data_IF_451489481009
#
_entry.id   IF_451489481009
#
_cell.length_a   1.000
_cell.length_b   1.000
_cell.length_c   1.000
_cell.angle_alpha   90.00
_cell.angle_beta   90.00
_cell.angle_gamma   90.00
#
_symmetry.space_group_name_H-M   'P 1'
#
loop_
_entity.id
_entity.type
_entity.pdbx_description
1 polymer ?
#
# COMPACT_ATOMS: atom_id res chain seq x y z
N UNK A 1 25.08 13.49 14.24
CA UNK A 1 23.70 12.22 13.55
C UNK A 1 22.45 12.66 13.13
N UNK A 2 22.64 12.47 11.76
CA UNK A 2 20.98 12.64 11.68
C UNK A 2 20.42 11.67 12.27
N UNK A 3 18.82 11.83 12.77
CA UNK A 3 17.87 11.12 13.10
C UNK A 3 17.89 9.73 11.69
N UNK A 4 16.93 8.48 12.39
CA UNK A 4 16.71 7.50 11.39
C UNK A 4 15.37 8.17 10.83
N UNK A 5 15.00 8.75 11.26
CA UNK A 5 13.76 9.29 10.35
C UNK A 5 14.25 10.34 9.10
N UNK A 6 15.34 11.68 9.26
CA UNK A 6 16.24 12.07 8.32
C UNK A 6 17.20 11.09 7.19
N UNK A 7 17.62 10.08 8.09
CA UNK A 7 17.84 9.49 7.05
C UNK A 7 17.13 8.39 5.75
N UNK A 8 16.07 7.72 6.58
CA UNK A 8 15.27 7.19 5.39
C UNK A 8 14.66 8.10 4.45
N UNK A 9 13.67 9.40 5.00
CA UNK A 9 13.36 10.65 4.05
C UNK A 9 14.58 10.80 3.21
N UNK A 10 15.76 10.66 3.18
CA UNK A 10 17.13 11.35 2.51
C UNK A 10 16.92 10.25 2.10
N UNK A 11 16.99 9.11 1.75
CA UNK A 11 17.20 7.74 1.26
C UNK A 11 16.13 7.66 0.62
N UNK A 12 14.51 7.66 0.70
CA UNK A 12 13.56 7.56 -0.15
C UNK A 12 13.51 8.69 -1.46
N UNK A 13 14.35 9.50 -1.24
CA UNK A 13 14.60 11.18 -2.21
C UNK A 13 15.70 10.91 -2.99
N UNK A 14 16.73 9.43 -2.26
CA UNK A 14 18.16 8.99 -3.52
C UNK A 14 17.33 9.08 -4.46
N UNK A 15 18.29 9.16 -5.32
CA UNK A 15 18.26 8.89 -6.95
C UNK A 15 18.83 7.37 -7.04
N UNK A 16 18.16 6.93 -7.55
CA UNK A 16 18.82 5.47 -8.42
C UNK A 16 19.81 5.36 -9.23
N UNK A 17 20.86 5.14 -8.82
CA UNK A 17 22.16 5.32 -9.34
C UNK A 17 22.26 4.40 -11.28
N UNK A 18 20.74 3.64 -11.01
CA UNK A 18 21.10 2.99 -12.48
C UNK A 18 19.39 3.64 -13.39
N UNK A 19 18.75 4.12 -12.75
CA UNK A 19 17.29 4.62 -13.46
C UNK A 19 17.46 5.78 -14.05
N UNK A 20 16.85 6.22 -15.32
CA UNK A 20 16.88 6.76 -16.04
C UNK A 20 15.29 7.58 -16.24
N UNK A 21 15.06 9.01 -16.66
CA UNK A 21 13.84 9.27 -17.26
C UNK A 21 12.77 8.03 -17.88
N UNK A 22 13.45 7.37 -19.19
CA UNK A 22 13.30 6.61 -19.85
C UNK A 22 12.39 5.43 -19.10
N UNK A 23 12.76 5.02 -18.02
CA UNK A 23 12.44 4.07 -16.98
C UNK A 23 10.92 4.57 -16.55
N UNK A 24 10.81 5.69 -16.85
CA UNK A 24 9.40 6.09 -16.23
C UNK A 24 8.54 6.04 -17.09
N UNK A 25 7.22 6.19 -16.97
CA UNK A 25 5.77 6.16 -17.79
C UNK A 25 5.77 7.78 -17.72
N UNK A 26 5.88 8.42 -18.62
CA UNK A 26 5.94 10.02 -18.39
C UNK A 26 4.37 10.03 -19.01
N UNK A 27 3.78 9.70 -19.37
CA UNK A 27 2.28 9.53 -19.99
C UNK A 27 1.53 9.27 -19.02
N UNK A 28 1.67 8.51 -18.17
CA UNK A 28 1.29 7.99 -16.14
C UNK A 28 1.18 9.43 -15.78
N UNK A 29 2.21 10.09 -15.71
CA UNK A 29 2.48 11.14 -15.25
C UNK A 29 1.81 12.45 -15.65
N UNK A 30 1.89 12.65 -16.58
CA UNK A 30 1.26 13.67 -17.42
C UNK A 30 -0.34 13.78 -17.74
N UNK A 31 -1.24 12.58 -17.71
CA UNK A 31 -2.52 12.44 -17.84
C UNK A 31 -2.92 12.10 -17.02
N UNK A 32 -2.38 11.02 -15.64
CA UNK A 32 -2.74 10.53 -14.71
C UNK A 32 -2.63 11.35 -12.91
N UNK A 33 -1.05 11.66 -12.63
CA UNK A 33 -0.87 11.63 -11.31
C UNK A 33 -0.76 12.93 -11.40
N UNK A 34 -0.47 13.71 -12.24
CA UNK A 34 -0.26 15.48 -12.26
C UNK A 34 -1.50 16.31 -12.43
N UNK A 35 -2.29 15.55 -12.96
CA UNK A 35 -3.83 16.61 -12.66
C UNK A 35 -4.48 16.21 -11.64
N UNK A 36 -3.50 15.06 -10.78
CA UNK A 36 -4.52 14.91 -9.86
C UNK A 36 -3.52 15.82 -7.96
N UNK A 37 -2.28 15.46 -8.43
CA UNK A 37 -1.26 16.64 -7.86
C UNK A 37 -1.15 18.16 -7.64
N UNK A 38 -2.03 18.38 -8.63
CA UNK A 38 -1.37 19.92 -8.32
C UNK A 38 -2.86 20.48 -9.65
N UNK A 39 -3.35 21.68 -9.01
CA UNK A 39 -4.59 22.12 -9.07
C UNK A 39 -4.51 22.53 -10.40
N UNK A 40 -5.96 23.00 -11.25
CA UNK A 40 -5.56 23.13 -12.51
C UNK A 40 -5.74 24.41 -12.90
N UNK A 41 -5.61 25.32 -12.04
CA UNK A 41 -4.88 27.00 -11.93
C UNK A 41 -3.57 26.96 -12.19
N UNK A 42 -3.00 26.29 -10.88
CA UNK A 42 -1.45 26.32 -11.06
C UNK A 42 -1.17 25.49 -12.69
N UNK A 43 -1.67 24.41 -12.65
CA UNK A 43 -0.99 23.85 -14.33
C UNK A 43 -1.20 24.34 -15.36
N UNK A 44 -2.40 25.65 -15.53
CA UNK A 44 -2.81 26.57 -16.61
C UNK A 44 -1.32 27.81 -16.73
N UNK A 45 -1.04 28.36 -14.87
CA UNK A 45 0.03 29.19 -15.16
C UNK A 45 1.68 28.62 -14.91
N UNK A 46 1.60 27.25 -14.89
CA UNK A 46 2.87 26.34 -14.66
C UNK A 46 3.76 26.21 -16.32
N UNK A 47 4.88 26.74 -16.57
CA UNK A 47 5.45 26.71 -18.01
C UNK A 47 6.35 25.59 -17.85
N UNK A 48 6.63 25.06 -16.40
CA UNK A 48 7.85 24.06 -16.19
C UNK A 48 7.63 23.05 -17.21
N UNK A 49 8.94 22.42 -17.77
CA UNK A 49 8.78 21.52 -18.22
C UNK A 49 8.43 20.10 -17.70
N UNK A 50 8.20 18.73 -17.91
CA UNK A 50 8.20 17.65 -17.34
C UNK A 50 9.00 16.99 -16.43
N UNK A 51 10.52 17.15 -16.92
CA UNK A 51 11.28 17.00 -15.47
C UNK A 51 11.38 18.02 -14.47
N UNK A 52 10.97 19.22 -14.40
CA UNK A 52 11.29 20.38 -13.86
C UNK A 52 10.31 20.10 -12.81
N UNK A 53 9.01 18.97 -13.05
CA UNK A 53 7.61 19.27 -12.66
C UNK A 53 8.27 17.56 -11.53
N UNK A 54 8.36 16.80 -12.48
CA UNK A 54 8.72 15.97 -11.88
C UNK A 54 10.02 16.11 -10.29
N UNK A 55 10.60 16.72 -10.79
CA UNK A 55 11.62 17.28 -9.49
C UNK A 55 10.77 18.21 -8.35
N UNK A 56 9.50 18.75 -8.94
CA UNK A 56 8.87 19.73 -7.99
C UNK A 56 8.09 18.74 -6.95
N UNK A 57 7.65 17.70 -7.65
CA UNK A 57 6.98 16.62 -6.93
C UNK A 57 8.36 15.47 -6.37
N UNK A 58 8.85 16.04 -5.93
CA UNK A 58 9.80 14.41 -5.53
C UNK A 58 9.74 13.17 -6.17
N UNK A 59 9.47 13.25 -7.74
CA UNK A 59 9.53 12.24 -8.43
C UNK A 59 10.65 11.91 -8.98
N UNK A 60 11.49 12.81 -8.99
CA UNK A 60 13.00 12.95 -9.88
C UNK A 60 13.39 13.76 -9.11
N UNK A 61 14.96 13.63 -8.92
CA UNK A 61 15.93 14.64 -8.10
C UNK A 61 17.46 15.25 -8.93
N UNK A 62 17.98 15.62 -8.20
CA UNK A 62 19.34 16.46 -9.06
C UNK A 62 19.73 16.88 -10.45
N UNK A 63 20.84 17.28 -10.75
CA UNK A 63 21.27 18.36 -11.53
C UNK A 63 20.96 17.12 -12.88
N UNK A 64 21.20 16.12 -13.23
CA UNK A 64 21.05 15.56 -14.43
C UNK A 64 19.54 14.78 -14.13
N UNK A 65 19.20 14.87 -13.34
CA UNK A 65 17.36 14.79 -13.58
C UNK A 65 16.96 13.36 -13.40
N UNK A 66 17.56 12.30 -12.07
CA UNK A 66 17.41 10.89 -12.47
C UNK A 66 16.20 10.58 -11.20
N UNK A 67 15.32 9.68 -11.58
CA UNK A 67 14.16 9.27 -10.80
C UNK A 67 14.83 8.79 -9.27
N UNK A 68 13.56 9.26 -8.55
CA UNK A 68 13.94 8.92 -7.01
C UNK A 68 12.98 7.17 -6.83
N UNK A 69 13.91 6.93 -5.71
CA UNK A 69 12.60 5.72 -5.12
C UNK A 69 11.20 5.79 -5.33
N UNK A 70 10.63 7.06 -4.76
CA UNK A 70 9.38 7.08 -4.37
C UNK A 70 8.81 7.36 -6.34
N UNK A 71 9.85 7.96 -7.09
CA UNK A 71 9.56 7.92 -8.97
C UNK A 71 9.27 6.73 -9.48
N UNK A 72 10.03 5.81 -8.95
CA UNK A 72 10.22 4.28 -9.49
C UNK A 72 9.16 3.85 -9.14
N UNK A 73 8.51 3.78 -7.99
CA UNK A 73 7.83 3.03 -7.38
C UNK A 73 6.18 3.67 -7.94
N UNK A 74 5.68 5.20 -8.07
CA UNK A 74 4.95 5.57 -8.26
C UNK A 74 4.42 6.10 -10.28
N UNK A 75 6.15 6.31 -10.80
CA UNK A 75 5.64 5.79 -12.15
C UNK A 75 6.79 4.71 -13.08
N UNK A 76 7.42 3.78 -12.19
CA UNK A 76 8.38 3.17 -13.41
C UNK A 76 7.26 2.51 -14.21
N UNK A 77 8.15 1.71 -15.29
CA UNK A 77 7.63 1.08 -15.95
C UNK A 77 7.93 -0.53 -15.42
N UNK A 78 8.95 -0.98 -14.47
CA UNK A 78 9.34 -1.93 -14.29
C UNK A 78 9.48 -1.60 -12.71
N UNK A 79 8.69 -1.20 -11.37
CA UNK A 79 10.02 -1.09 -10.60
C UNK A 79 10.68 -1.87 -9.77
N UNK A 80 10.59 -3.25 -9.97
CA UNK A 80 10.81 -4.52 -9.45
C UNK A 80 12.27 -4.57 -10.30
N UNK A 81 12.79 -3.96 -11.29
CA UNK A 81 13.89 -4.25 -11.80
C UNK A 81 15.07 -3.27 -10.91
N UNK A 82 14.55 -2.60 -10.31
CA UNK A 82 15.66 -1.21 -9.33
C UNK A 82 14.89 -1.31 -7.64
N UNK A 83 14.09 -1.88 -7.79
CA UNK A 83 13.27 -2.17 -6.71
C UNK A 83 12.73 -3.49 -6.12
N UNK A 84 13.66 -4.82 -6.07
CA UNK A 84 13.25 -5.97 -6.17
C UNK A 84 11.91 -6.37 -5.41
N UNK A 85 12.26 -6.26 -3.68
CA UNK A 85 10.65 -6.67 -3.58
C UNK A 85 9.74 -5.67 -3.66
N UNK A 86 9.72 -4.91 -4.74
CA UNK A 86 7.97 -3.41 -4.61
C UNK A 86 7.12 -4.31 -5.74
N UNK A 87 6.83 -5.37 -4.94
CA UNK A 87 5.37 -5.80 -5.21
C UNK A 87 4.79 -6.58 -4.44
N UNK A 88 3.30 -7.62 -4.92
CA UNK A 88 2.81 -8.58 -3.76
C UNK A 88 2.81 -9.18 -4.06
N UNK A 89 2.62 -10.39 -3.53
CA UNK A 89 2.77 -11.76 -3.61
C UNK A 89 1.20 -12.19 -2.99
N UNK A 90 0.21 -12.69 -4.21
CA UNK A 90 -0.84 -13.08 -3.43
C UNK A 90 -0.61 -14.97 -3.37
N UNK A 91 -1.19 -15.42 -2.20
CA UNK A 91 -1.67 -16.96 -2.53
C UNK A 91 -3.03 -17.14 -1.58
N UNK A 92 -3.71 -17.76 -2.24
CA UNK A 92 -5.00 -18.36 -1.88
C UNK A 92 -4.55 -20.08 -1.14
N UNK A 93 -5.35 -19.94 -0.36
CA UNK A 93 -4.82 -21.86 0.50
C UNK A 93 -6.01 -22.37 0.75
N UNK A 94 -6.45 -23.22 -0.15
CA UNK A 94 -7.62 -24.14 0.07
C UNK A 94 -7.50 -24.85 1.86
N UNK A 95 -7.69 -24.28 2.77
CA UNK A 95 -7.86 -24.94 4.03
C UNK A 95 -7.37 -23.66 4.98
N UNK A 96 -6.69 -24.12 6.42
CA UNK A 96 -6.54 -23.41 7.59
C UNK A 96 -4.91 -23.52 7.60
N UNK A 97 -4.29 -24.38 6.81
CA UNK A 97 -2.81 -24.55 7.25
C UNK A 97 -2.10 -23.68 6.26
N UNK A 98 -1.03 -23.85 6.59
CA UNK A 98 0.09 -23.32 5.66
C UNK A 98 0.52 -23.90 4.73
N UNK A 99 0.39 -25.52 4.89
CA UNK A 99 0.35 -26.98 3.88
C UNK A 99 -0.59 -27.40 3.18
N UNK A 100 -1.52 -26.68 3.36
CA UNK A 100 -2.91 -26.85 2.79
C UNK A 100 -2.57 -26.88 1.47
N UNK A 101 -3.33 -27.06 0.51
CA UNK A 101 -3.33 -27.04 -1.19
C UNK A 101 -3.29 -25.12 -1.64
N UNK A 102 -2.67 -24.90 -2.18
CA UNK A 102 -2.86 -23.72 -2.74
C UNK A 102 -3.61 -23.51 -4.05
N UNK A 103 -4.90 -23.14 -4.32
CA UNK A 103 -6.09 -22.76 -5.16
C UNK A 103 -5.73 -21.09 -6.12
N UNK A 104 -4.82 -20.60 -5.19
CA UNK A 104 -4.54 -19.57 -6.55
C UNK A 104 -3.70 -18.71 -5.97
N UNK A 105 -2.37 -18.10 -6.92
CA UNK A 105 -1.09 -17.73 -6.35
C UNK A 105 -0.67 -16.52 -7.62
N UNK A 106 -0.77 -15.13 -7.24
CA UNK A 106 -0.32 -14.36 -8.27
C UNK A 106 0.73 -13.15 -7.35
N UNK A 107 1.44 -12.66 -8.68
CA UNK A 107 2.30 -11.57 -8.21
C UNK A 107 1.46 -9.76 -8.82
N UNK A 108 1.72 -9.50 -7.82
CA UNK A 108 1.16 -8.16 -8.20
C UNK A 108 2.08 -6.76 -8.56
N UNK A 109 2.43 -6.59 -9.62
CA UNK A 109 3.82 -5.59 -9.94
C UNK A 109 3.27 -4.37 -11.08
N UNK A 110 4.00 -3.73 -10.84
CA UNK A 110 4.32 -2.45 -12.06
C UNK A 110 4.05 -1.24 -10.95
N UNK A 111 3.85 -0.35 -11.45
CA UNK A 111 3.36 1.33 -11.19
C UNK A 111 2.18 1.30 -10.08
N UNK A 112 3.24 2.17 -9.15
CA UNK A 112 1.80 2.32 -7.79
C UNK A 112 0.60 1.88 -7.95
N UNK A 113 -0.31 2.67 -9.05
CA UNK A 113 -1.68 2.91 -9.41
C UNK A 113 -2.03 1.35 -10.02
N UNK A 114 -1.26 0.80 -10.88
CA UNK A 114 -1.65 -0.35 -11.50
C UNK A 114 -1.82 -1.45 -10.36
N UNK A 115 -0.45 -1.54 -9.46
CA UNK A 115 -0.14 -2.47 -8.63
C UNK A 115 -1.71 -2.50 -7.69
N UNK A 116 -2.18 -1.61 -7.02
CA UNK A 116 -3.32 -1.15 -6.06
C UNK A 116 -4.59 -1.24 -6.92
N UNK A 117 -4.93 -0.94 -8.06
CA UNK A 117 -6.29 -1.21 -9.11
C UNK A 117 -6.06 -3.07 -8.71
N UNK A 118 -4.89 -3.51 -9.18
CA UNK A 118 -4.96 -5.02 -9.72
C UNK A 118 -5.15 -6.26 -8.13
N UNK A 119 -4.58 -4.88 -6.85
CA UNK A 119 -4.97 -5.52 -5.41
C UNK A 119 -6.33 -5.46 -5.35
N UNK A 120 -6.73 -4.09 -5.39
CA UNK A 120 -8.43 -4.11 -5.14
C UNK A 120 -8.82 -5.21 -6.29
N UNK A 121 -8.92 -5.20 -7.13
CA UNK A 121 -9.55 -6.45 -8.04
C UNK A 121 -9.68 -7.99 -7.15
N UNK A 122 -8.47 -8.07 -7.22
CA UNK A 122 -8.02 -9.43 -6.20
C UNK A 122 -8.62 -9.61 -4.99
N UNK A 123 -8.84 -8.42 -3.99
CA UNK A 123 -9.61 -8.62 -2.95
C UNK A 123 -10.77 -8.99 -2.95
N UNK A 124 -11.61 -7.87 -4.01
CA UNK A 124 -13.08 -7.71 -3.99
C UNK A 124 -13.45 -9.43 -4.66
N UNK A 125 -12.63 -10.00 -5.52
CA UNK A 125 -13.15 -11.18 -6.51
C UNK A 125 -12.56 -12.46 -5.24
N UNK A 126 -11.80 -12.32 -4.26
CA UNK A 126 -11.90 -13.42 -2.88
C UNK A 126 -12.94 -13.26 -1.78
N UNK A 127 -13.93 -11.78 -1.54
CA UNK A 127 -14.67 -12.13 -0.68
C UNK A 127 -15.84 -12.44 -1.26
N UNK A 128 -15.86 -13.20 -0.12
CA UNK A 128 -18.04 -14.23 -0.46
C UNK A 128 -18.99 -13.58 0.19
N UNK A 129 -19.91 -13.73 -0.33
CA UNK A 129 -21.39 -12.92 -0.07
C UNK A 129 -21.90 -14.26 0.18
N UNK A 130 -22.46 -14.56 2.43
CA UNK A 130 -23.61 -15.57 2.47
C UNK A 130 -25.07 -14.68 2.25
N UNK A 131 -25.60 -15.00 2.05
CA UNK A 131 -26.98 -14.97 1.41
C UNK A 131 -27.93 -15.31 2.88
N UNK A 132 -28.71 -14.48 3.69
CA UNK A 132 -29.54 -15.27 4.87
C UNK A 132 -30.76 -14.52 4.46
N UNK A 133 -31.02 -16.13 4.47
CA UNK A 133 -32.78 -15.87 4.34
C UNK A 133 -34.23 -16.44 5.09
N UNK A 134 -33.18 -16.59 6.73
CA UNK A 134 -33.93 -16.85 7.61
C UNK A 134 -34.15 -16.21 8.92
N UNK A 135 -33.36 -15.30 8.93
CA UNK A 135 -33.24 -14.16 10.05
C UNK A 135 -34.09 -12.41 10.51
N UNK A 136 -34.61 -12.50 8.82
CA UNK A 136 -34.85 -11.36 8.56
C UNK A 136 -36.35 -11.40 7.62
N UNK A 137 -37.22 -10.64 7.78
CA UNK A 137 -38.52 -10.44 6.53
C UNK A 137 -37.50 -9.90 5.00
N UNK A 138 -36.30 -9.58 5.18
CA UNK A 138 -35.58 -9.09 3.66
C UNK A 138 -34.42 -10.22 4.09
N UNK A 139 -33.72 -10.37 2.57
CA UNK A 139 -32.59 -11.10 2.62
C UNK A 139 -31.27 -9.86 2.87
N UNK A 140 -30.48 -10.15 3.56
CA UNK A 140 -29.38 -9.69 4.02
C UNK A 140 -28.28 -10.32 3.79
N UNK A 141 -27.55 -9.66 2.89
CA UNK A 141 -26.19 -10.01 2.28
C UNK A 141 -25.26 -9.69 3.03
N UNK A 142 -24.05 -10.51 3.49
CA UNK A 142 -23.27 -10.07 4.25
C UNK A 142 -21.52 -10.60 3.48
N UNK A 143 -20.73 -9.91 3.12
CA UNK A 143 -19.68 -10.05 3.16
C UNK A 143 -19.01 -10.73 4.41
N UNK A 144 -17.95 -11.90 4.24
CA UNK A 144 -17.34 -12.69 4.91
C UNK A 144 -16.27 -11.70 5.15
N UNK A 145 -15.79 -10.47 4.77
CA UNK A 145 -14.89 -9.58 5.08
C UNK A 145 -15.21 -8.58 4.62
N UNK A 146 -15.40 -6.99 5.13
CA UNK A 146 -15.71 -5.66 4.13
C UNK A 146 -14.61 -5.29 3.77
N UNK A 147 -15.03 -5.08 2.37
CA UNK A 147 -13.75 -4.81 1.59
C UNK A 147 -12.94 -3.30 2.26
N UNK A 148 -13.40 -2.78 2.59
CA UNK A 148 -12.64 -1.08 3.02
C UNK A 148 -12.03 -1.74 3.97
N UNK A 149 -12.08 -2.47 5.42
CA UNK A 149 -11.14 -2.73 5.92
C UNK A 149 -9.87 -3.90 5.38
N UNK A 150 -10.08 -4.81 4.55
CA UNK A 150 -8.85 -5.02 3.37
C UNK A 150 -8.18 -4.27 2.94
N UNK A 151 -8.49 -2.95 2.27
CA UNK A 151 -8.52 -2.01 1.49
C UNK A 151 -7.55 -1.34 2.12
N UNK A 152 -7.68 -0.68 3.39
CA UNK A 152 -6.98 0.13 4.31
C UNK A 152 -5.46 -1.01 4.85
N UNK A 153 -6.01 -2.06 5.01
CA UNK A 153 -4.61 -3.00 6.12
C UNK A 153 -3.90 -3.08 5.05
N UNK A 154 -4.24 -3.47 3.69
CA UNK A 154 -3.02 -3.37 2.67
C UNK A 154 -2.56 -2.55 1.98
N UNK A 155 -3.17 -1.49 1.84
CA UNK A 155 -2.47 0.05 1.36
C UNK A 155 -1.77 0.17 2.22
N UNK A 156 -1.75 0.19 3.59
CA UNK A 156 -1.19 0.89 4.64
C UNK A 156 0.19 -0.21 4.44
N UNK A 157 -0.03 -1.47 4.09
CA UNK A 157 1.36 -2.21 4.22
C UNK A 157 2.26 -1.88 2.66
N UNK A 158 1.42 -1.51 1.21
CA UNK A 158 2.18 -0.54 0.50
C UNK A 158 2.91 0.84 1.23
N UNK A 159 2.14 1.28 1.88
CA UNK A 159 2.86 2.64 2.70
C UNK A 159 4.21 2.40 3.13
N UNK A 160 3.75 1.78 4.04
CA UNK A 160 4.92 1.49 5.10
C UNK A 160 5.48 0.36 4.88
N UNK A 161 6.43 -0.34 3.80
CA UNK A 161 6.80 -1.22 3.85
C UNK A 161 8.61 -0.50 3.64
N UNK A 162 9.60 -1.64 4.20
CA UNK A 162 11.02 -1.25 4.10
C UNK A 162 10.95 -1.22 2.31
N UNK A 163 11.42 -0.47 1.61
CA UNK A 163 11.50 -0.52 0.91
C UNK A 163 13.26 -1.15 0.20
N UNK A 164 14.12 -0.46 1.06
CA UNK A 164 15.54 -0.50 1.09
C UNK A 164 16.23 -1.79 1.70
N UNK A 165 15.78 -1.84 2.86
CA UNK A 165 16.04 -2.83 3.72
C UNK A 165 15.84 -4.12 3.57
N UNK A 166 15.10 -4.82 2.64
CA UNK A 166 14.91 -6.36 2.19
C UNK A 166 13.96 -5.88 0.91
N UNK A 167 14.45 -7.79 0.50
CA UNK A 167 13.68 -7.74 -1.07
C UNK A 167 12.96 -8.87 -0.97
N UNK A 168 11.89 -9.13 0.37
CA UNK A 168 11.36 -9.80 0.75
C UNK A 168 9.87 -8.48 0.54
N UNK A 169 8.95 -9.46 -0.67
CA UNK A 169 7.95 -8.58 -0.62
C UNK A 169 6.82 -8.71 0.11
N UNK A 170 5.83 -7.84 -0.13
CA UNK A 170 4.22 -7.76 0.80
C UNK A 170 3.94 -9.19 0.77
N UNK A 171 3.52 -9.87 1.54
CA UNK A 171 2.58 -11.56 1.52
C UNK A 171 1.47 -11.19 1.62
N UNK A 172 0.36 -11.42 1.00
CA UNK A 172 -0.99 -12.03 1.12
C UNK A 172 -1.63 -13.08 1.05
N UNK A 173 -1.68 -13.57 2.25
CA UNK A 173 -2.16 -15.52 2.27
C UNK A 173 -3.65 -15.17 2.59
N UNK A 174 -4.41 -15.83 1.85
CA UNK A 174 -5.68 -15.56 1.98
C UNK A 174 -5.98 -17.41 2.24
N UNK A 175 -6.91 -17.64 3.46
CA UNK A 175 -6.96 -18.98 4.00
C UNK A 175 -8.55 -18.93 4.01
N UNK A 176 -9.05 -20.28 4.50
CA UNK A 176 -10.53 -20.53 4.62
C UNK A 176 -11.09 -19.80 5.61
N UNK A 177 -10.60 -19.72 6.63
CA UNK A 177 -10.65 -18.65 7.95
C UNK A 177 -10.15 -17.37 8.09
N UNK A 178 -9.41 -16.93 7.31
CA UNK A 178 -8.76 -15.46 7.67
C UNK A 178 -7.56 -14.91 6.76
N UNK A 179 -7.27 -13.83 6.90
CA UNK A 179 -6.90 -13.54 5.98
C UNK A 179 -5.75 -12.99 6.54
N UNK A 180 -4.30 -13.02 6.26
CA UNK A 180 -2.74 -13.08 6.68
C UNK A 180 -2.04 -11.46 5.38
N UNK A 181 -1.61 -11.02 6.37
CA UNK A 181 -1.12 -9.45 5.24
C UNK A 181 0.24 -9.60 5.96
N UNK A 182 1.43 -9.65 5.19
CA UNK A 182 2.84 -9.62 6.15
C UNK A 182 3.51 -8.35 5.32
N UNK A 183 3.99 -7.90 6.05
CA UNK A 183 4.66 -6.41 5.81
C UNK A 183 5.95 -6.36 6.10
N UNK A 184 6.54 -6.24 5.25
CA UNK A 184 8.62 -5.98 6.04
C UNK A 184 8.95 -4.93 6.05
N UNK A 185 9.33 -4.61 7.37
CA UNK A 185 9.44 -3.10 8.16
C UNK A 185 8.64 -3.42 9.50
N UNK A 186 9.45 -3.23 10.30
CA UNK A 186 8.89 -2.88 11.75
C UNK A 186 8.18 -1.76 11.57
N UNK A 187 8.04 -1.28 13.31
CA UNK A 187 7.58 0.51 13.54
C UNK A 187 8.31 1.42 13.24
N UNK A 188 7.87 2.40 12.82
CA UNK A 188 9.03 3.73 12.05
C UNK A 188 8.22 4.70 13.10
N UNK A 189 9.72 5.80 12.92
CA UNK A 189 9.67 6.65 14.20
C UNK A 189 9.43 7.00 15.77
N UNK A 190 7.99 7.45 15.34
CA UNK A 190 7.22 7.70 16.78
C UNK A 190 6.28 6.45 17.12
N UNK A 191 5.94 5.60 16.06
CA UNK A 191 5.32 4.56 16.21
C UNK A 191 6.24 3.21 17.57
N UNK A 192 5.54 3.03 17.89
CA UNK A 192 6.69 1.46 18.90
C UNK A 192 5.28 -0.11 18.71
N UNK A 193 5.73 -0.65 19.25
CA UNK A 193 5.11 -1.91 18.91
C UNK A 193 3.67 -1.83 20.51
N UNK A 194 4.02 -1.24 21.41
CA UNK A 194 2.84 -0.30 22.28
C UNK A 194 1.97 0.16 21.56
N UNK A 195 2.01 1.28 20.86
CA UNK A 195 1.47 1.86 20.38
C UNK A 195 0.77 1.63 18.77
N UNK A 196 1.34 0.87 18.27
CA UNK A 196 0.90 0.50 16.95
C UNK A 196 -0.84 0.18 16.77
N UNK A 197 -1.42 0.91 15.63
CA UNK A 197 -2.43 1.60 15.52
C UNK A 197 -3.11 1.94 16.24
N UNK A 198 -2.75 2.70 17.35
CA UNK A 198 -4.12 3.75 18.07
C UNK A 198 -3.40 5.08 17.70
N UNK A 199 -4.92 5.68 17.76
CA UNK A 199 -5.43 6.55 16.99
C UNK A 199 -4.00 8.27 17.59
N UNK A 200 -3.65 8.55 16.77
CA UNK A 200 -2.42 9.78 17.54
C UNK A 200 -1.14 9.15 17.57
N UNK A 201 -0.80 7.40 16.82
CA UNK A 201 0.52 6.95 16.84
C UNK A 201 0.62 6.91 15.51
N UNK A 202 1.07 8.04 14.56
CA UNK A 202 1.13 8.19 12.70
C UNK A 202 2.90 8.66 13.05
N UNK A 203 3.65 7.50 11.97
CA UNK A 203 4.67 8.47 11.82
C UNK A 203 4.65 7.46 10.68
N UNK A 204 5.50 8.36 9.13
CA UNK A 204 5.60 7.68 7.67
C UNK A 204 6.51 7.09 7.15
N UNK A 205 7.01 6.40 7.23
CA UNK A 205 7.93 5.76 6.71
C UNK A 205 8.48 6.39 5.31
N UNK A 206 7.71 5.95 4.29
CA UNK A 206 7.78 6.55 2.85
C UNK A 206 6.84 7.64 2.91
N UNK A 207 7.25 9.12 3.26
CA UNK A 207 6.18 10.32 3.25
C UNK A 207 5.76 10.78 1.81
N UNK A 208 7.21 10.30 1.19
CA UNK A 208 6.58 11.00 -0.42
C UNK A 208 5.71 9.89 -1.23
N UNK A 209 5.97 9.13 -1.10
CA UNK A 209 4.92 7.49 -1.39
C UNK A 209 3.51 7.63 -0.85
N UNK A 210 3.69 8.08 0.61
CA UNK A 210 2.19 8.65 0.85
C UNK A 210 1.66 9.52 0.76
N UNK A 211 2.03 10.46 0.17
CA UNK A 211 1.93 11.96 -0.37
C UNK A 211 1.25 11.85 -1.90
N UNK A 212 1.97 10.71 -2.48
CA UNK A 212 1.49 10.29 -4.01
C UNK A 212 -0.10 9.15 -4.09
N UNK A 213 0.17 8.49 -2.88
CA UNK A 213 -0.83 7.77 -2.33
C UNK A 213 -2.30 8.98 -2.14
N UNK A 214 -1.79 9.51 -1.40
CA UNK A 214 -3.06 10.71 -1.21
C UNK A 214 -3.42 11.28 -2.99
N UNK A 215 -2.60 11.99 -3.04
CA UNK A 215 -2.82 12.43 -5.06
C UNK A 215 -3.71 11.50 -5.50
N UNK A 216 -3.65 10.45 -5.29
CA UNK A 216 -4.25 9.40 -5.94
C UNK A 216 -5.40 8.81 -5.68
N UNK A 217 -5.80 9.77 -4.50
CA UNK A 217 -7.08 8.89 -4.23
C UNK A 217 -6.99 7.96 -3.44
N UNK A 218 -6.04 7.00 -2.94
CA UNK A 218 -5.80 5.67 -2.59
C UNK A 218 -5.69 5.69 -0.89
N UNK A 219 -5.76 6.88 -0.03
CA UNK A 219 -5.24 6.81 1.18
C UNK A 219 -5.96 8.48 1.45
N UNK A 220 -6.31 8.75 2.56
CA UNK A 220 -6.29 9.74 3.51
C UNK A 220 -5.19 9.62 4.89
N UNK A 221 -4.49 11.00 4.59
CA UNK A 221 -3.34 11.09 5.85
C UNK A 221 -3.64 11.47 6.82
N UNK A 222 -4.83 11.47 7.22
CA UNK A 222 -5.50 12.07 8.59
C UNK A 222 -5.18 10.32 9.77
N UNK A 223 -4.44 9.28 9.60
CA UNK A 223 -3.85 8.12 10.43
C UNK A 223 -4.86 7.53 10.97
N UNK A 224 -6.07 7.37 10.06
CA UNK A 224 -7.60 6.81 10.26
C UNK A 224 -7.71 5.85 10.13
N UNK A 225 -6.73 4.72 9.10
CA UNK A 225 -6.82 3.59 8.09
C UNK A 225 -7.37 2.56 9.13
N UNK A 226 -6.58 2.02 10.28
CA UNK A 226 -6.47 1.29 11.19
C UNK A 226 -7.73 1.34 11.65
N UNK A 227 -8.62 2.55 12.32
CA UNK A 227 -9.23 2.94 13.00
C UNK A 227 -10.53 2.17 12.00
N UNK A 228 -10.59 2.89 10.62
CA UNK A 228 -11.58 2.60 9.73
C UNK A 228 -11.76 1.26 9.89
N UNK A 229 -10.45 0.48 9.23
CA UNK A 229 -10.64 -1.05 9.21
C UNK A 229 -11.10 -1.94 10.47
N UNK A 230 -10.72 -1.43 11.61
CA UNK A 230 -11.49 -2.29 13.33
C UNK A 230 -12.89 -1.69 13.15
N UNK A 231 -13.43 -0.67 12.92
CA UNK A 231 -14.74 -0.34 12.64
C UNK A 231 -15.79 -0.59 11.99
N UNK A 232 -15.09 -0.92 10.55
CA UNK A 232 -15.67 -1.50 9.22
C UNK A 232 -16.02 -3.33 9.70
N UNK A 233 -14.80 -4.00 10.53
CA UNK A 233 -14.66 -5.23 10.36
C UNK A 233 -15.76 -5.30 11.82
N UNK A 234 -16.33 -4.79 12.74
CA UNK A 234 -16.76 -4.67 13.90
C UNK A 234 -18.54 -4.27 13.19
N UNK A 235 -18.80 -3.34 12.64
CA UNK A 235 -19.95 -3.18 11.73
C UNK A 235 -20.42 -4.43 10.85
N UNK A 236 -19.52 -5.15 10.15
CA UNK A 236 -19.55 -6.70 9.54
C UNK A 236 -19.59 -8.03 10.50
N UNK A 237 -19.65 -7.34 11.92
CA UNK A 237 -19.12 -9.03 12.78
C UNK A 237 -18.16 -9.81 12.93
N UNK A 238 -17.18 -9.33 12.19
CA UNK A 238 -16.10 -9.83 12.40
C UNK A 238 -15.19 -9.48 13.48
N UNK A 239 -14.46 -10.31 13.51
CA UNK A 239 -13.26 -10.18 14.83
C UNK A 239 -12.46 -8.79 14.55
N UNK A 240 -12.24 -8.04 15.81
CA UNK A 240 -11.26 -6.54 15.54
C UNK A 240 -9.79 -7.20 14.77
N UNK A 241 -8.92 -6.71 13.47
CA UNK A 241 -7.99 -7.10 13.74
C UNK A 241 -6.57 -7.52 13.98
N UNK A 242 -6.12 -8.27 14.18
CA UNK A 242 -5.14 -8.82 15.38
C UNK A 242 -3.59 -8.27 14.40
N UNK A 243 -2.80 -7.66 15.52
CA UNK A 243 -1.41 -7.26 14.96
C UNK A 243 -0.86 -7.81 15.72
N UNK A 244 0.43 -8.29 14.62
CA UNK A 244 2.25 -9.30 15.16
C UNK A 244 2.89 -7.59 14.75
N UNK A 245 3.25 -7.18 15.90
CA UNK A 245 4.60 -5.88 15.81
C UNK A 245 6.07 -6.47 16.18
N UNK A 246 6.89 -6.75 15.24
CA UNK A 246 8.25 -7.10 14.91
C UNK A 246 8.91 -6.13 14.56
N UNK A 247 9.82 -6.21 15.28
CA UNK A 247 11.45 -5.56 14.86
C UNK A 247 11.95 -5.39 13.18
N UNK A 248 11.36 -5.96 12.40
CA UNK A 248 11.97 -6.31 11.17
C UNK A 248 10.15 -6.58 10.29
N UNK A 249 9.41 -6.83 11.15
CA UNK A 249 8.03 -6.99 9.85
C UNK A 249 6.65 -6.67 10.66
N UNK A 250 5.36 -6.16 10.48
CA UNK A 250 4.33 -5.98 10.86
C UNK A 250 3.63 -7.57 10.29
N UNK A 251 2.94 -8.10 10.86
CA UNK A 251 1.80 -8.80 10.68
C UNK A 251 0.02 -8.54 11.14
N UNK A 252 -0.41 -8.67 10.00
CA UNK A 252 -2.00 -8.23 9.95
C UNK A 252 -2.32 -9.30 10.16
N UNK A 253 -3.42 -9.95 10.82
CA UNK A 253 -4.69 -11.14 10.63
C UNK A 253 -5.98 -10.79 10.69
N UNK A 254 -6.57 -10.66 9.89
CA UNK A 254 -8.42 -10.66 9.64
C UNK A 254 -9.07 -11.81 9.90
N UNK A 255 -9.93 -11.99 10.30
CA UNK A 255 -10.46 -13.25 10.42
C UNK A 255 -11.63 -13.32 10.31
N UNK A 256 -12.15 -14.14 9.55
CA UNK A 256 -14.16 -14.59 9.05
C UNK A 256 -14.57 -14.22 9.83
N UNK A 257 -15.68 -13.84 9.13
CA UNK A 257 -17.15 -13.54 10.08
C UNK A 257 -17.84 -14.79 10.31
N UNK A 258 -17.68 -15.34 11.27
CA UNK A 258 -18.33 -17.00 12.01
C UNK A 258 -20.24 -16.73 11.26
#
# INVERSE_FOLDING_TARGET
MLSDIELESLLAAMESDRATLEDLDLQLFTRVYLPQAVSPETLAENHRRPDEQLVALRLASGVEVRPTMCGILVLGNCPTDFIPGAYIQFVRIAGTRIGDPISDSKELRGPLSALLNSLDEILKINIQTATDFTSANREIRRPDYPIVALQQIARNAVMHRSYEGTHAPIRITWFSDRVEIQNPGGPFGRVTRENFGFPGANDYRNSYLAEAMKHLGYVQRFGFGITQAREEMEKNGNPPPEFQVEEYHVGVVLRKRT
#
